data_IF_252635174926
#
_entry.id   IF_252635174926
#
_cell.length_a   1.000
_cell.length_b   1.000
_cell.length_c   1.000
_cell.angle_alpha   90.00
_cell.angle_beta   90.00
_cell.angle_gamma   90.00
#
_symmetry.space_group_name_H-M   'P 1'
#
loop_
_entity.id
_entity.type
_entity.pdbx_description
1 polymer ?
#
# COMPACT_ATOMS: atom_id res chain seq x y z
N UNK A 1 73.39 -49.92 -27.92
CA UNK A 1 72.95 -48.33 -27.84
C UNK A 1 71.36 -48.92 -27.93
N UNK A 2 70.97 -49.10 -28.80
CA UNK A 2 69.60 -49.12 -29.14
C UNK A 2 68.06 -49.28 -28.11
N UNK A 3 68.99 -49.97 -26.95
CA UNK A 3 67.91 -49.92 -25.55
C UNK A 3 67.85 -49.36 -24.63
N UNK A 4 68.88 -48.13 -24.91
CA UNK A 4 68.74 -46.82 -23.99
C UNK A 4 67.91 -45.95 -24.73
N UNK A 5 67.96 -45.60 -26.55
CA UNK A 5 66.86 -45.07 -27.04
C UNK A 5 65.50 -45.54 -26.75
N UNK A 6 65.00 -46.52 -26.77
CA UNK A 6 64.00 -47.00 -26.41
C UNK A 6 63.25 -46.54 -25.34
N UNK A 7 64.23 -46.47 -24.31
CA UNK A 7 63.68 -46.29 -22.72
C UNK A 7 63.70 -44.68 -22.41
N UNK A 8 64.47 -43.91 -23.81
CA UNK A 8 64.21 -42.45 -23.45
C UNK A 8 62.91 -41.94 -24.16
N UNK A 9 62.55 -42.70 -25.46
CA UNK A 9 61.58 -42.81 -26.08
C UNK A 9 60.26 -42.74 -25.44
N UNK A 10 59.90 -43.68 -24.65
CA UNK A 10 58.83 -44.80 -23.71
C UNK A 10 58.94 -43.72 -22.47
N UNK A 11 59.71 -43.17 -21.89
CA UNK A 11 59.76 -42.15 -20.64
C UNK A 11 59.21 -40.79 -21.17
N UNK A 12 59.31 -40.16 -22.50
CA UNK A 12 58.95 -39.19 -23.09
C UNK A 12 57.78 -38.94 -23.24
N UNK A 13 57.46 -40.16 -24.12
CA UNK A 13 55.94 -40.62 -24.29
C UNK A 13 54.94 -40.73 -22.96
N UNK A 14 55.21 -41.42 -22.03
CA UNK A 14 54.90 -41.16 -20.80
C UNK A 14 54.86 -39.95 -19.62
N UNK A 15 55.60 -38.87 -20.79
CA UNK A 15 55.91 -37.42 -19.82
C UNK A 15 54.96 -36.65 -20.33
N UNK A 16 54.59 -36.93 -21.66
CA UNK A 16 53.41 -36.01 -22.53
C UNK A 16 52.22 -36.46 -22.41
N UNK A 17 52.34 -37.80 -22.32
CA UNK A 17 50.55 -38.38 -21.22
C UNK A 17 50.21 -38.09 -20.07
N UNK A 18 51.26 -37.83 -19.25
CA UNK A 18 51.04 -37.71 -18.05
C UNK A 18 50.59 -35.89 -17.66
N UNK A 19 51.29 -35.11 -18.59
CA UNK A 19 51.18 -33.59 -18.43
C UNK A 19 49.74 -33.31 -19.72
N UNK A 20 49.37 -34.27 -20.17
CA UNK A 20 48.47 -33.87 -20.81
C UNK A 20 47.02 -34.05 -20.14
N UNK A 21 46.87 -35.88 -19.44
CA UNK A 21 46.55 -35.89 -18.06
C UNK A 21 45.80 -35.03 -17.15
N UNK A 22 47.35 -34.75 -16.66
CA UNK A 22 47.02 -33.34 -15.49
C UNK A 22 46.33 -32.31 -16.04
N UNK A 23 46.89 -31.55 -17.53
CA UNK A 23 46.19 -30.79 -18.12
C UNK A 23 44.70 -30.70 -18.06
N UNK A 24 43.97 -31.42 -18.98
CA UNK A 24 42.92 -31.92 -19.02
C UNK A 24 42.18 -31.88 -17.53
N UNK A 25 42.72 -32.30 -16.76
CA UNK A 25 41.92 -32.88 -15.11
C UNK A 25 42.21 -31.39 -14.98
N UNK A 26 42.65 -30.46 -14.82
CA UNK A 26 43.00 -28.59 -14.46
C UNK A 26 41.79 -27.89 -15.01
N UNK A 27 42.12 -28.18 -16.42
CA UNK A 27 40.46 -26.93 -17.39
C UNK A 27 39.27 -27.90 -17.23
N UNK A 28 39.20 -29.53 -16.85
CA UNK A 28 37.51 -29.55 -16.23
C UNK A 28 37.53 -28.96 -14.73
N UNK A 29 38.37 -29.30 -13.88
CA UNK A 29 38.43 -28.35 -12.63
C UNK A 29 37.62 -26.86 -13.04
N UNK A 30 38.70 -26.12 -13.49
CA UNK A 30 38.63 -24.58 -14.10
C UNK A 30 36.97 -24.50 -14.22
N UNK A 31 36.78 -25.28 -15.16
CA UNK A 31 35.59 -25.11 -15.96
C UNK A 31 34.43 -25.51 -15.05
N UNK A 32 34.37 -26.56 -13.84
CA UNK A 32 33.35 -26.80 -13.07
C UNK A 32 33.44 -25.66 -12.05
N UNK A 33 34.27 -24.83 -11.73
CA UNK A 33 34.52 -23.84 -10.68
C UNK A 33 33.73 -22.52 -11.49
N UNK A 34 33.89 -22.31 -12.51
CA UNK A 34 33.28 -21.11 -13.26
C UNK A 34 31.77 -21.44 -13.70
N UNK A 35 31.31 -22.50 -13.65
CA UNK A 35 29.89 -22.55 -13.28
C UNK A 35 29.74 -22.48 -12.20
N UNK A 36 30.07 -23.05 -11.35
CA UNK A 36 29.51 -23.07 -10.06
C UNK A 36 29.62 -21.46 -9.57
N UNK A 37 30.76 -20.65 -9.73
CA UNK A 37 30.67 -19.43 -10.07
C UNK A 37 29.76 -18.43 -9.85
N UNK A 38 29.32 -18.83 -11.94
CA UNK A 38 28.46 -18.38 -12.32
C UNK A 38 26.82 -18.20 -11.76
N UNK A 39 26.70 -20.03 -11.19
CA UNK A 39 25.47 -19.89 -10.48
C UNK A 39 25.35 -19.91 -9.21
N UNK A 40 26.70 -19.24 -8.80
CA UNK A 40 26.14 -18.64 -7.23
C UNK A 40 25.93 -17.36 -7.53
N UNK A 41 26.77 -16.76 -8.26
CA UNK A 41 26.36 -15.17 -9.20
C UNK A 41 24.77 -14.92 -9.50
N UNK A 42 24.43 -16.28 -10.53
CA UNK A 42 22.95 -16.08 -10.74
C UNK A 42 22.19 -15.96 -9.80
N UNK A 43 21.58 -16.74 -8.56
CA UNK A 43 21.43 -17.18 -7.43
C UNK A 43 21.28 -15.80 -6.71
N UNK A 44 22.36 -14.79 -6.57
CA UNK A 44 22.48 -13.56 -6.11
C UNK A 44 21.50 -12.80 -6.64
N UNK A 45 21.49 -12.20 -7.85
CA UNK A 45 20.89 -12.10 -8.51
C UNK A 45 19.44 -12.23 -8.83
N UNK A 46 19.12 -13.21 -8.55
CA UNK A 46 17.62 -13.67 -8.62
C UNK A 46 17.07 -13.75 -7.32
N UNK A 47 17.79 -13.39 -5.95
CA UNK A 47 17.62 -12.81 -4.78
C UNK A 47 17.62 -11.67 -4.35
N UNK A 48 18.45 -11.23 -5.32
CA UNK A 48 18.60 -9.36 -5.19
C UNK A 48 17.47 -8.80 -6.59
N UNK A 49 16.91 -9.72 -7.44
CA UNK A 49 15.66 -8.57 -8.26
C UNK A 49 14.35 -9.04 -6.90
N UNK A 50 14.31 -10.20 -6.26
CA UNK A 50 13.17 -10.14 -5.20
C UNK A 50 13.26 -9.53 -4.28
N UNK A 51 14.17 -9.30 -3.72
CA UNK A 51 14.27 -8.16 -2.90
C UNK A 51 13.99 -6.83 -3.39
N UNK A 52 14.21 -6.97 -3.99
CA UNK A 52 13.95 -5.15 -4.69
C UNK A 52 12.10 -5.37 -5.03
N UNK A 53 11.71 -6.19 -5.57
CA UNK A 53 10.25 -6.34 -6.12
C UNK A 53 9.31 -6.17 -4.40
N UNK A 54 9.93 -6.71 -3.88
CA UNK A 54 9.26 -6.93 -2.01
C UNK A 54 9.73 -5.37 -1.61
N UNK A 55 10.89 -4.83 -1.53
CA UNK A 55 11.06 -3.43 -1.44
C UNK A 55 10.25 -2.34 -2.32
N UNK A 56 9.62 -2.89 -3.33
CA UNK A 56 8.66 -1.58 -3.73
C UNK A 56 7.60 -2.14 -3.56
N UNK A 57 7.06 -3.24 -3.24
CA UNK A 57 5.85 -3.36 -2.79
C UNK A 57 5.60 -2.58 -1.48
N UNK A 58 6.68 -2.71 -0.49
CA UNK A 58 6.34 -2.17 0.71
C UNK A 58 6.14 -0.82 0.90
N UNK A 59 7.34 -0.42 -0.25
CA UNK A 59 7.19 1.24 -0.26
C UNK A 59 6.02 1.86 -0.77
N UNK A 60 5.14 0.98 -1.55
CA UNK A 60 3.87 1.50 -2.28
C UNK A 60 2.69 1.36 -0.91
N UNK A 61 2.76 0.30 -0.29
CA UNK A 61 2.15 -0.19 1.09
C UNK A 61 2.19 1.72 2.33
N UNK A 62 3.46 1.65 2.41
CA UNK A 62 4.04 2.67 3.07
C UNK A 62 3.39 4.08 3.11
N UNK A 63 3.44 4.20 1.76
CA UNK A 63 3.09 5.65 0.90
C UNK A 63 1.59 5.58 0.68
N UNK A 64 1.16 4.87 0.55
CA UNK A 64 -0.39 4.03 0.99
C UNK A 64 -0.83 4.93 2.44
N UNK A 65 -0.32 4.26 3.00
CA UNK A 65 -0.75 4.57 4.60
C UNK A 65 -0.09 6.31 4.99
N UNK A 66 0.63 6.86 4.49
CA UNK A 66 0.88 8.02 4.91
C UNK A 66 0.34 8.40 4.20
N UNK A 67 -0.42 8.43 2.90
CA UNK A 67 -1.38 9.52 2.04
C UNK A 67 -2.82 9.57 3.35
N UNK A 68 -2.86 8.05 3.60
CA UNK A 68 -4.40 8.04 4.68
C UNK A 68 -4.28 8.85 5.72
N UNK A 69 -3.39 8.53 6.23
CA UNK A 69 -2.78 9.79 7.36
C UNK A 69 -2.80 10.63 7.70
N UNK A 70 -2.35 11.29 6.33
CA UNK A 70 -2.72 13.16 6.13
C UNK A 70 -3.77 13.50 5.99
N UNK A 71 -4.14 12.76 5.15
CA UNK A 71 -5.28 12.85 4.69
C UNK A 71 -6.64 13.12 6.16
N UNK A 72 -6.61 11.74 6.94
CA UNK A 72 -6.93 11.82 8.19
C UNK A 72 -6.41 12.84 9.48
N UNK A 73 -5.39 13.70 9.17
CA UNK A 73 -5.03 14.42 9.68
C UNK A 73 -5.43 15.87 9.66
N UNK A 74 -5.56 16.03 8.39
CA UNK A 74 -6.67 17.19 7.57
C UNK A 74 -7.51 17.32 7.77
N UNK A 75 -8.35 16.59 7.88
CA UNK A 75 -9.77 16.40 7.99
C UNK A 75 -10.09 16.80 9.26
N UNK A 76 -9.10 16.11 10.45
CA UNK A 76 -8.80 16.20 12.16
C UNK A 76 -8.82 17.60 12.62
N UNK A 77 -8.41 18.60 11.64
CA UNK A 77 -8.19 19.90 12.04
C UNK A 77 -9.28 21.00 12.16
N UNK A 78 -10.22 20.70 11.27
CA UNK A 78 -11.68 21.39 11.38
C UNK A 78 -12.59 20.87 12.14
N UNK A 79 -12.65 21.45 13.70
CA UNK A 79 -14.06 21.13 14.42
C UNK A 79 -15.61 21.39 13.62
N UNK A 80 -15.52 21.91 12.33
CA UNK A 80 -16.75 21.57 11.50
C UNK A 80 -17.36 20.97 10.22
N UNK A 81 -17.99 20.11 10.47
CA UNK A 81 -18.44 19.39 9.57
C UNK A 81 -18.80 19.22 7.91
N UNK A 82 -18.71 20.61 7.95
CA UNK A 82 -19.12 21.28 6.26
C UNK A 82 -17.35 21.29 6.18
N UNK A 83 -17.06 22.15 6.39
CA UNK A 83 -15.25 22.26 6.88
C UNK A 83 -14.50 21.06 5.99
N UNK A 84 -14.73 19.77 7.22
CA UNK A 84 -14.10 19.01 7.28
C UNK A 84 -14.50 17.47 6.05
N UNK A 85 -15.93 17.65 5.58
CA UNK A 85 -16.12 17.70 4.19
C UNK A 85 -15.32 18.06 2.90
N UNK A 86 -15.97 19.38 3.00
CA UNK A 86 -14.99 19.94 1.65
C UNK A 86 -13.32 19.60 1.76
N UNK A 87 -12.67 19.73 2.57
CA UNK A 87 -11.54 19.22 2.96
C UNK A 87 -11.19 17.32 2.48
N UNK A 88 -12.06 16.55 2.96
CA UNK A 88 -12.53 15.56 2.08
C UNK A 88 -12.69 15.11 0.84
N UNK A 89 -13.04 15.99 0.31
CA UNK A 89 -13.87 15.94 -1.07
C UNK A 89 -12.54 16.48 -1.68
N UNK A 90 -12.19 17.58 -1.38
CA UNK A 90 -10.61 17.95 -2.07
C UNK A 90 -9.58 16.91 -2.14
N UNK A 91 -9.40 16.24 -0.94
CA UNK A 91 -8.56 14.67 -1.21
C UNK A 91 -9.14 13.71 -1.80
N UNK A 92 -10.56 13.84 -1.99
CA UNK A 92 -11.08 12.39 -2.70
C UNK A 92 -10.32 13.06 -4.27
N UNK A 93 -10.32 14.16 -4.63
CA UNK A 93 -10.35 14.75 -6.21
C UNK A 93 -9.20 14.48 -6.58
N UNK A 94 -8.25 13.79 -5.77
CA UNK A 94 -6.80 14.12 -5.89
C UNK A 94 -6.34 12.60 -6.39
N UNK A 95 -7.29 11.83 -5.54
CA UNK A 95 -7.12 10.32 -6.16
C UNK A 95 -8.40 9.96 -6.93
N UNK A 96 -9.28 10.05 -6.89
CA UNK A 96 -10.27 9.63 -7.77
C UNK A 96 -11.20 10.80 -8.27
N UNK A 97 -11.09 10.66 -10.15
CA UNK A 97 -12.21 10.90 -10.67
C UNK A 97 -14.01 11.09 -10.61
N UNK A 98 -14.39 12.10 -10.21
CA UNK A 98 -15.77 11.82 -9.88
C UNK A 98 -16.60 13.34 -10.28
N UNK A 99 -17.91 12.88 -10.14
CA UNK A 99 -18.89 14.32 -10.87
C UNK A 99 -19.49 15.07 -10.10
N UNK A 100 -19.72 13.91 -8.54
CA UNK A 100 -20.98 14.60 -7.21
C UNK A 100 -19.97 13.46 -5.96
N UNK A 101 -20.24 14.72 -5.15
CA UNK A 101 -19.93 13.59 -3.86
C UNK A 101 -20.56 14.62 -2.68
N UNK A 102 -21.25 13.80 -2.05
CA UNK A 102 -22.51 14.89 -1.03
C UNK A 102 -22.66 14.04 0.34
N UNK A 103 -22.29 14.46 0.96
CA UNK A 103 -23.00 13.95 2.43
C UNK A 103 -24.20 13.72 2.58
N UNK A 104 -24.84 12.81 3.19
CA UNK A 104 -26.82 12.91 3.38
C UNK A 104 -26.65 11.92 4.64
N UNK A 105 -27.79 13.29 5.60
CA UNK A 105 -27.77 12.43 6.58
C UNK A 105 -28.79 10.84 6.60
N UNK A 106 -28.37 10.09 7.49
CA UNK A 106 -28.69 8.67 7.29
C UNK A 106 -30.71 8.59 7.38
N UNK A 107 -31.42 9.80 8.15
CA UNK A 107 -32.52 10.28 7.81
C UNK A 107 -33.30 10.77 7.35
N UNK A 108 -32.37 11.38 5.69
CA UNK A 108 -32.66 12.11 4.56
C UNK A 108 -33.57 11.04 3.68
N UNK A 109 -34.66 11.56 3.02
CA UNK A 109 -35.49 11.30 2.37
C UNK A 109 -34.60 10.91 0.98
N UNK A 110 -33.74 11.75 0.67
CA UNK A 110 -33.11 11.82 -0.80
C UNK A 110 -31.58 10.46 -0.60
N UNK A 111 -31.88 9.94 0.74
CA UNK A 111 -31.02 8.53 0.02
C UNK A 111 -31.51 7.62 -0.49
N UNK A 112 -33.05 7.67 -0.51
CA UNK A 112 -33.78 6.42 -1.04
C UNK A 112 -33.61 6.81 -2.63
N UNK A 113 -33.58 7.92 -3.00
CA UNK A 113 -33.34 8.57 -4.71
C UNK A 113 -31.76 7.91 -5.07
N UNK A 114 -30.84 7.85 -4.62
CA UNK A 114 -29.24 7.55 -4.79
C UNK A 114 -29.63 5.77 -4.77
N UNK A 115 -30.05 5.15 -3.78
CA UNK A 115 -30.14 3.66 -3.61
C UNK A 115 -30.86 3.03 -5.03
N UNK A 116 -31.92 3.68 -5.49
CA UNK A 116 -32.50 3.09 -6.58
C UNK A 116 -31.58 3.18 -7.96
N UNK A 117 -30.39 5.01 -8.05
CA UNK A 117 -29.91 5.08 -9.00
C UNK A 117 -28.46 4.27 -9.23
N UNK A 118 -27.95 3.49 -10.19
CA UNK A 118 -27.41 2.50 -10.44
C UNK A 118 -25.42 3.41 -10.39
N UNK A 119 -25.84 4.60 -10.27
CA UNK A 119 -25.13 5.55 -11.70
C UNK A 119 -24.18 6.27 -10.19
N UNK A 120 -24.80 6.25 -8.91
CA UNK A 120 -24.34 6.36 -7.91
C UNK A 120 -23.74 4.99 -7.00
N UNK A 121 -22.41 5.62 -6.34
CA UNK A 121 -21.56 4.65 -5.58
C UNK A 121 -22.24 5.24 -4.07
N UNK A 122 -22.77 4.45 -2.88
CA UNK A 122 -23.42 5.04 -1.88
C UNK A 122 -22.42 4.20 -0.69
N UNK A 123 -21.93 4.79 -0.13
CA UNK A 123 -21.28 4.32 0.93
C UNK A 123 -21.53 5.06 2.29
N UNK A 124 -21.83 4.06 3.63
CA UNK A 124 -22.22 4.11 4.91
C UNK A 124 -21.39 4.16 5.73
N UNK A 125 -21.11 5.85 6.54
CA UNK A 125 -20.23 6.12 7.23
C UNK A 125 -20.52 5.55 8.34
N UNK A 126 -20.22 4.49 8.81
CA UNK A 126 -20.36 3.70 10.12
C UNK A 126 -19.06 3.79 11.11
N UNK A 127 -19.29 4.06 12.49
CA UNK A 127 -18.51 4.20 13.66
C UNK A 127 -18.61 3.45 14.82
N UNK A 128 -18.20 2.22 14.26
CA UNK A 128 -18.69 1.16 16.20
C UNK A 128 -20.01 0.77 15.38
N UNK A 129 -21.19 1.32 16.19
CA UNK A 129 -22.56 0.64 15.86
C UNK A 129 -23.37 1.34 15.10
N UNK A 130 -23.18 3.01 15.18
CA UNK A 130 -23.72 4.12 14.67
C UNK A 130 -23.29 4.12 13.27
N UNK A 131 -24.38 4.66 13.04
CA UNK A 131 -24.22 5.06 11.27
C UNK A 131 -23.99 6.67 11.61
N UNK A 132 -23.18 6.98 10.90
CA UNK A 132 -22.91 9.19 11.40
C UNK A 132 -23.61 9.19 9.99
N UNK A 133 -23.27 8.95 8.56
CA UNK A 133 -24.09 9.31 7.36
C UNK A 133 -23.39 8.81 5.90
N UNK A 134 -24.38 8.81 4.82
CA UNK A 134 -23.47 8.37 3.92
C UNK A 134 -22.90 9.02 2.76
N UNK A 135 -22.08 8.57 2.26
CA UNK A 135 -21.53 9.04 1.39
C UNK A 135 -21.99 9.15 -0.28
N UNK A 136 -22.15 9.83 -0.74
CA UNK A 136 -22.63 9.42 -1.99
C UNK A 136 -22.17 10.31 -3.14
N UNK A 137 -21.47 9.41 -4.29
CA UNK A 137 -20.52 9.85 -5.01
C UNK A 137 -21.25 9.27 -6.27
N UNK A 138 -21.11 10.16 -7.36
CA UNK A 138 -21.65 10.23 -9.12
C UNK A 138 -20.45 9.96 -9.57
N UNK A 139 -20.44 9.16 -10.80
CA UNK A 139 -19.17 8.94 -11.74
C UNK A 139 -18.00 8.49 -11.35
N UNK A 140 -18.17 7.58 -10.50
CA UNK A 140 -17.07 7.28 -9.75
C UNK A 140 -16.45 5.81 -10.93
N UNK A 141 -15.22 5.55 -11.70
CA UNK A 141 -14.99 4.19 -12.16
C UNK A 141 -15.14 3.23 -11.24
N UNK A 142 -15.75 1.81 -11.45
CA UNK A 142 -15.78 1.20 -10.61
C UNK A 142 -14.43 0.26 -9.96
N UNK A 143 -13.67 0.24 -10.73
CA UNK A 143 -11.68 -0.01 -10.16
C UNK A 143 -11.46 1.29 -9.17
N UNK A 144 -12.30 2.26 -8.90
CA UNK A 144 -11.63 3.18 -7.61
C UNK A 144 -12.66 3.07 -6.65
N UNK A 145 -13.41 1.96 -6.32
CA UNK A 145 -14.30 2.02 -5.24
C UNK A 145 -13.76 1.57 -3.92
N UNK A 146 -12.36 0.56 -3.93
CA UNK A 146 -11.88 0.62 -3.08
C UNK A 146 -10.86 1.43 -2.62
N UNK A 147 -10.67 2.72 -3.28
CA UNK A 147 -10.11 3.84 -2.62
C UNK A 147 -10.81 4.53 -2.04
N UNK A 148 -11.94 4.77 -2.57
CA UNK A 148 -13.15 5.57 -1.87
C UNK A 148 -13.54 4.96 -0.48
N UNK A 149 -14.02 4.16 -0.45
CA UNK A 149 -14.23 2.99 0.62
C UNK A 149 -12.82 3.56 1.58
N UNK A 150 -12.04 3.29 1.50
CA UNK A 150 -10.89 3.22 2.49
C UNK A 150 -10.58 4.76 2.75
N UNK A 151 -11.00 5.57 1.83
CA UNK A 151 -10.68 7.29 2.16
C UNK A 151 -12.26 7.65 2.79
N UNK A 152 -13.46 6.99 2.74
CA UNK A 152 -14.44 7.14 3.35
C UNK A 152 -14.78 6.74 4.64
N UNK A 153 -14.31 5.55 5.14
CA UNK A 153 -14.00 5.07 6.34
C UNK A 153 -12.84 5.71 7.01
N UNK A 154 -11.91 6.32 6.77
CA UNK A 154 -10.93 7.43 7.20
C UNK A 154 -11.89 8.77 7.71
N UNK A 155 -12.85 9.57 7.29
CA UNK A 155 -13.95 10.18 6.79
C UNK A 155 -14.51 9.80 7.87
N UNK A 156 -15.09 8.80 7.74
CA UNK A 156 -16.10 8.39 8.89
C UNK A 156 -15.45 8.30 10.48
N UNK A 157 -14.51 8.21 10.62
CA UNK A 157 -13.67 8.42 11.64
C UNK A 157 -13.47 9.53 12.08
N UNK A 158 -12.83 10.58 11.76
CA UNK A 158 -12.47 11.85 11.94
C UNK A 158 -13.98 12.86 11.79
N UNK A 159 -15.37 11.91 11.19
CA UNK A 159 -16.49 12.87 11.59
C UNK A 159 -17.14 12.67 12.80
N UNK A 160 -17.05 11.48 12.90
CA UNK A 160 -17.28 10.91 14.43
C UNK A 160 -16.89 11.89 15.54
N UNK A 161 -14.76 12.21 15.23
CA UNK A 161 -14.49 13.03 16.14
C UNK A 161 -15.10 14.58 16.39
N UNK A 162 -15.11 15.06 15.00
CA UNK A 162 -15.93 16.03 15.05
C UNK A 162 -17.38 16.41 15.91
N UNK A 163 -18.18 15.41 15.47
CA UNK A 163 -19.51 15.32 16.07
C UNK A 163 -19.49 15.17 17.31
N UNK A 164 -18.45 14.44 18.01
CA UNK A 164 -18.34 14.35 19.92
C UNK A 164 -17.74 15.08 20.40
N UNK A 165 -16.80 16.47 19.19
CA UNK A 165 -16.37 17.60 20.09
C UNK A 165 -17.22 18.54 20.00
N UNK A 166 -18.59 18.69 19.13
CA UNK A 166 -19.87 19.43 18.99
C UNK A 166 -20.72 18.83 20.22
N UNK A 167 -20.76 17.49 20.49
CA UNK A 167 -21.37 17.31 21.71
C UNK A 167 -21.21 17.45 22.52
N UNK A 168 -19.87 17.49 23.43
CA UNK A 168 -19.04 17.36 24.50
C UNK A 168 -19.10 19.05 24.98
N UNK A 169 -19.09 20.08 23.49
CA UNK A 169 -19.31 21.26 23.69
C UNK A 169 -20.38 21.62 24.17
N UNK A 170 -21.26 21.26 23.50
CA UNK A 170 -22.94 21.45 23.82
C UNK A 170 -23.20 21.23 25.78
N UNK A 171 -23.09 20.04 25.69
CA UNK A 171 -22.58 19.65 27.47
C UNK A 171 -22.33 20.43 28.31
N UNK A 172 -21.44 21.14 27.62
CA UNK A 172 -20.16 21.92 28.67
C UNK A 172 -20.86 23.43 28.89
N UNK A 173 -21.82 23.77 27.84
CA UNK A 173 -22.41 24.82 27.99
C UNK A 173 -23.68 24.14 28.51
N UNK A 174 -24.32 23.50 28.60
CA UNK A 174 -25.84 23.28 29.26
C UNK A 174 -25.20 22.21 30.95
N UNK A 175 -25.88 23.50 31.84
CA UNK A 175 -25.74 23.81 33.31
C UNK A 175 -26.33 21.75 33.39
N UNK A 176 -25.41 21.18 33.84
CA UNK A 176 -26.04 19.35 34.52
C UNK A 176 -27.18 19.38 35.30
N UNK A 177 -27.47 20.56 36.16
CA UNK A 177 -28.48 20.86 37.45
C UNK A 177 -29.52 21.17 36.69
N UNK A 178 -29.77 21.80 35.95
CA UNK A 178 -31.07 23.11 35.23
C UNK A 178 -31.54 22.37 34.06
N UNK A 179 -30.43 22.04 33.29
CA UNK A 179 -30.65 22.12 31.51
C UNK A 179 -31.30 23.00 30.83
N UNK A 180 -30.73 24.33 32.01
CA UNK A 180 -30.51 25.50 31.27
C UNK A 180 -29.30 25.75 30.65
N UNK A 181 -29.60 26.71 29.27
CA UNK A 181 -28.09 27.25 28.47
C UNK A 181 -27.94 28.01 29.48
N UNK A 182 -26.69 28.28 30.38
CA UNK A 182 -25.91 29.24 31.29
C UNK A 182 -25.28 30.15 29.92
N UNK A 183 -26.08 31.12 29.63
CA UNK A 183 -25.57 32.47 29.27
C UNK A 183 -24.37 33.21 30.14
N UNK A 184 -23.32 32.95 29.67
CA UNK A 184 -21.93 33.60 29.51
C UNK A 184 -21.66 34.66 28.56
N UNK A 185 -21.91 36.06 28.46
CA UNK A 185 -21.47 36.76 28.41
C UNK A 185 -19.77 37.20 28.17
#
# INVERSE_FOLDING_TARGET
MDILLLILILYSGLVVYCTGRIAQRMEEDLDLKTDDMKRAHQRRVDKKNELVAEKNLLANETHRIFTLYEITKDITKSLDEKTAFDIFQGKLREHVNFQECLLLDPLSEDLKKYQVSQEAFVFPLKSKEEKVGYLVIKGVHPKKHEIVTILGNQFALALRRVKLYKEIERIAITDSLTQLFTRRH
#
